data_IF_822328453052
#
_entry.id   IF_822328453052
#
_cell.length_a   1.000
_cell.length_b   1.000
_cell.length_c   1.000
_cell.angle_alpha   90.00
_cell.angle_beta   90.00
_cell.angle_gamma   90.00
#
_symmetry.space_group_name_H-M   'P 1'
#
loop_
_entity.id
_entity.type
_entity.pdbx_description
1 polymer ?
#
# COMPACT_ATOMS: atom_id res chain seq x y z
N UNK A 1 10.37 2.15 -1.55
CA UNK A 1 10.16 1.07 -1.43
C UNK A 1 9.02 0.93 -2.16
N UNK A 2 8.41 -0.41 -2.70
CA UNK A 2 7.16 0.05 -3.11
C UNK A 2 6.15 -0.03 -2.55
N UNK A 3 6.23 0.35 -1.44
CA UNK A 3 5.00 1.02 -0.76
C UNK A 3 5.06 2.72 -0.45
N UNK A 4 5.78 3.43 -1.29
CA UNK A 4 5.76 4.97 -1.11
C UNK A 4 6.69 5.57 -0.42
N UNK A 5 7.90 4.89 0.41
CA UNK A 5 8.75 5.32 1.21
C UNK A 5 9.83 5.91 0.34
N UNK A 6 10.38 6.42 0.45
CA UNK A 6 11.83 6.61 0.19
C UNK A 6 12.59 7.09 1.42
N UNK A 7 13.78 6.21 1.67
CA UNK A 7 14.90 5.87 2.84
C UNK A 7 15.65 6.48 2.16
N UNK A 8 16.50 7.42 2.83
CA UNK A 8 17.89 8.49 2.62
C UNK A 8 18.61 7.92 3.60
N UNK A 9 19.76 7.16 3.47
CA UNK A 9 20.77 7.08 4.55
C UNK A 9 21.62 6.90 3.99
N UNK A 10 22.52 7.32 5.34
CA UNK A 10 23.95 7.52 5.01
C UNK A 10 24.88 6.38 5.12
N UNK A 11 25.47 6.45 3.54
CA UNK A 11 26.04 5.61 2.69
C UNK A 11 27.26 4.91 3.95
N UNK A 12 27.88 5.44 4.90
CA UNK A 12 28.82 5.73 5.32
C UNK A 12 28.41 4.26 6.84
N UNK A 13 27.22 4.84 7.03
CA UNK A 13 27.18 3.90 8.04
C UNK A 13 25.49 3.50 8.49
N UNK A 14 24.65 3.53 7.55
CA UNK A 14 23.82 3.04 7.22
C UNK A 14 22.60 3.94 8.01
N UNK A 15 23.04 4.73 8.79
CA UNK A 15 22.15 5.48 9.75
C UNK A 15 20.82 6.81 8.71
N UNK A 16 19.55 6.72 9.28
CA UNK A 16 18.75 7.49 8.38
C UNK A 16 19.15 9.16 8.33
N UNK A 17 19.23 9.74 7.11
CA UNK A 17 19.19 11.08 7.53
C UNK A 17 18.04 11.82 7.18
N UNK A 18 16.58 11.08 6.59
CA UNK A 18 15.92 11.48 7.01
C UNK A 18 14.92 10.49 7.71
N UNK A 19 14.19 11.03 8.65
CA UNK A 19 14.13 10.42 9.68
C UNK A 19 12.81 9.24 9.28
N UNK A 20 13.00 8.40 10.31
CA UNK A 20 12.32 7.14 9.78
C UNK A 20 11.49 6.48 11.11
N UNK A 21 10.28 6.36 11.23
CA UNK A 21 9.47 5.93 12.71
C UNK A 21 8.69 4.57 12.07
N UNK A 22 8.43 4.00 13.02
CA UNK A 22 7.74 2.76 13.20
C UNK A 22 6.68 3.24 13.82
N UNK A 23 5.46 2.73 12.84
CA UNK A 23 3.81 3.55 13.00
C UNK A 23 3.39 1.91 12.82
N UNK A 24 2.29 2.05 13.64
CA UNK A 24 1.13 0.47 13.79
C UNK A 24 0.28 0.25 12.61
N UNK A 25 0.76 -0.67 12.39
CA UNK A 25 -0.43 -1.31 10.72
C UNK A 25 -1.40 -2.17 11.13
N UNK A 26 -2.16 -2.78 10.20
CA UNK A 26 -3.00 -3.35 10.70
C UNK A 26 -2.96 -4.77 10.70
N UNK A 27 -3.19 -5.80 11.67
CA UNK A 27 -2.85 -6.54 11.93
C UNK A 27 -4.31 -7.79 11.72
N UNK A 28 -5.03 -7.58 11.34
CA UNK A 28 -6.25 -8.63 11.29
C UNK A 28 -7.26 -8.27 10.10
N UNK A 29 -7.87 -8.81 9.34
CA UNK A 29 -9.26 -8.56 8.64
C UNK A 29 -10.37 -8.40 9.35
N UNK A 30 -11.47 -7.49 8.98
CA UNK A 30 -12.39 -7.28 9.45
C UNK A 30 -13.95 -8.34 9.14
N UNK A 31 -13.76 -9.06 7.59
CA UNK A 31 -14.38 -9.95 7.15
C UNK A 31 -13.90 -11.09 6.88
N UNK A 32 -14.85 -12.35 7.07
CA UNK A 32 -13.90 -13.35 6.82
C UNK A 32 -13.16 -14.18 7.84
N UNK A 33 -12.33 -15.37 7.48
CA UNK A 33 -11.47 -16.01 8.83
C UNK A 33 -9.69 -15.14 8.13
N UNK A 34 -9.28 -15.03 9.50
CA UNK A 34 -7.73 -14.48 9.36
C UNK A 34 -7.16 -15.67 8.64
N UNK A 35 -6.36 -15.48 7.23
CA UNK A 35 -5.09 -16.56 7.00
C UNK A 35 -4.58 -17.26 7.88
N UNK A 36 -4.81 -18.33 7.67
CA UNK A 36 -4.24 -19.37 8.74
C UNK A 36 -2.88 -19.24 8.84
N UNK A 37 -1.87 -19.47 10.05
CA UNK A 37 -0.60 -19.85 9.72
C UNK A 37 0.47 -18.45 9.72
N UNK A 38 -0.70 -17.65 9.13
CA UNK A 38 0.79 -16.14 8.80
C UNK A 38 0.85 -15.61 10.49
N UNK A 39 1.91 -14.50 10.22
CA UNK A 39 2.54 -14.09 11.29
C UNK A 39 2.68 -12.33 10.31
N UNK A 40 2.11 -11.21 11.21
CA UNK A 40 2.12 -10.41 10.96
C UNK A 40 2.96 -9.56 11.82
N UNK A 41 3.79 -8.22 11.39
CA UNK A 41 4.54 -7.52 11.87
C UNK A 41 3.81 -6.36 12.74
N UNK A 42 3.94 -6.12 14.04
CA UNK A 42 2.97 -5.41 14.61
C UNK A 42 3.07 -3.60 14.41
N UNK A 43 4.57 -3.16 13.69
CA UNK A 43 5.03 -2.02 12.93
C UNK A 43 5.38 -1.97 12.00
N UNK A 44 5.46 -1.12 11.21
CA UNK A 44 6.35 -0.81 9.50
C UNK A 44 7.18 0.19 9.47
N UNK A 45 8.22 0.95 9.30
CA UNK A 45 9.15 2.14 9.04
C UNK A 45 8.24 2.94 7.94
N UNK A 46 8.14 4.23 8.44
CA UNK A 46 8.08 5.02 7.66
C UNK A 46 8.70 5.82 7.34
N UNK A 47 9.36 6.45 6.56
CA UNK A 47 10.15 7.59 6.10
C UNK A 47 9.62 8.72 5.85
N UNK A 48 10.02 10.05 6.36
CA UNK A 48 9.53 11.14 6.77
C UNK A 48 9.42 11.49 4.85
N UNK A 49 10.08 11.38 3.93
CA UNK A 49 9.81 11.55 2.42
C UNK A 49 9.06 10.21 2.07
N UNK A 50 7.96 10.33 2.70
CA UNK A 50 7.17 9.06 1.95
C UNK A 50 5.85 9.78 0.46
N UNK A 51 5.97 9.11 -0.13
CA UNK A 51 5.12 9.29 -1.90
C UNK A 51 3.82 8.54 -2.01
N UNK A 52 3.70 7.42 -0.62
CA UNK A 52 2.04 7.38 -0.54
C UNK A 52 1.41 8.36 -0.26
N UNK A 53 0.14 7.69 -0.81
CA UNK A 53 -1.12 8.52 -0.13
C UNK A 53 -1.38 8.44 0.77
N UNK A 54 -1.53 9.57 1.82
CA UNK A 54 -1.51 9.88 3.27
C UNK A 54 -2.72 9.27 3.52
N UNK A 55 -4.14 9.14 3.19
CA UNK A 55 -5.10 9.09 3.48
C UNK A 55 -5.42 8.18 3.26
N UNK A 56 -6.77 7.05 4.07
CA UNK A 56 -6.87 5.43 3.15
C UNK A 56 -7.96 5.97 2.42
N UNK A 57 -7.99 5.21 1.45
CA UNK A 57 -9.02 5.01 0.72
C UNK A 57 -10.54 5.03 1.25
N UNK A 58 -11.11 5.59 0.32
CA UNK A 58 -12.67 6.17 0.98
C UNK A 58 -13.44 5.61 0.29
N UNK A 59 -15.21 5.72 0.23
CA UNK A 59 -16.45 5.02 -0.86
C UNK A 59 -16.40 6.45 -1.97
N UNK A 60 -15.86 7.36 -1.40
CA UNK A 60 -15.65 8.93 -2.10
C UNK A 60 -15.11 9.37 -3.26
N UNK A 61 -13.38 8.18 -2.78
CA UNK A 61 -12.33 7.82 -4.24
C UNK A 61 -13.18 6.52 -5.00
N UNK A 62 -14.27 6.36 -4.99
CA UNK A 62 -14.70 5.07 -6.14
C UNK A 62 -15.03 6.14 -7.25
N UNK A 63 -14.33 5.30 -8.51
CA UNK A 63 -14.78 6.13 -9.92
C UNK A 63 -15.45 5.59 -10.75
N UNK A 64 -16.28 5.72 -11.36
CA UNK A 64 -17.26 4.68 -12.88
C UNK A 64 -17.70 5.84 -13.65
N UNK A 65 -17.74 4.96 -14.85
CA UNK A 65 -18.09 6.07 -16.27
C UNK A 65 -19.58 6.21 -15.87
N UNK A 66 -20.17 5.33 -15.40
CA UNK A 66 -21.92 6.18 -14.89
C UNK A 66 -22.02 5.96 -13.38
N UNK A 67 -23.18 6.78 -13.22
CA UNK A 67 -23.63 6.81 -11.69
C UNK A 67 -23.72 5.07 -11.25
N UNK A 68 -24.61 4.43 -12.25
CA UNK A 68 -24.24 2.94 -12.13
C UNK A 68 -22.68 2.08 -11.52
N UNK A 69 -22.11 2.09 -12.75
CA UNK A 69 -20.65 1.83 -12.29
C UNK A 69 -20.31 2.33 -10.78
N UNK A 70 -20.40 3.54 -10.79
CA UNK A 70 -19.51 4.45 -9.44
C UNK A 70 -20.37 3.50 -8.61
N UNK A 71 -21.57 3.21 -8.55
CA UNK A 71 -22.58 2.78 -7.45
C UNK A 71 -21.97 1.29 -7.08
N UNK A 72 -21.85 0.72 -8.32
CA UNK A 72 -21.10 -0.95 -8.19
C UNK A 72 -19.41 -0.75 -7.17
N UNK A 73 -18.89 -0.05 -8.17
CA UNK A 73 -17.50 0.30 -7.76
C UNK A 73 -17.52 0.18 -5.98
N UNK A 74 -18.60 1.12 -5.47
CA UNK A 74 -18.36 1.69 -3.83
C UNK A 74 -19.17 0.30 -3.44
N UNK A 75 -19.97 -0.11 -3.78
CA UNK A 75 -20.88 -1.63 -3.54
C UNK A 75 -19.43 -2.76 -3.25
N UNK A 76 -18.53 -2.97 -4.13
CA UNK A 76 -17.47 -4.08 -4.22
C UNK A 76 -16.38 -2.85 -3.05
N UNK A 77 -16.00 -1.79 -3.10
CA UNK A 77 -15.26 -1.48 -2.12
C UNK A 77 -15.60 -2.31 -1.02
N UNK A 78 -16.91 -1.46 -0.38
CA UNK A 78 -17.29 -1.52 0.58
C UNK A 78 -17.72 -3.26 1.03
N UNK A 79 -17.35 -4.72 0.44
CA UNK A 79 -17.31 -5.45 0.12
C UNK A 79 -15.77 -6.10 0.72
N UNK A 80 -14.77 -5.85 0.61
CA UNK A 80 -13.66 -5.75 0.71
C UNK A 80 -13.08 -5.08 1.96
N UNK A 81 -11.86 -6.28 2.42
CA UNK A 81 -11.31 -6.12 3.63
C UNK A 81 -9.97 -4.63 3.11
N UNK A 82 -10.11 -3.45 3.92
CA UNK A 82 -9.39 -2.26 3.59
C UNK A 82 -9.38 -1.67 5.50
N UNK A 83 -8.21 -1.75 5.73
CA UNK A 83 -7.70 -0.87 6.84
C UNK A 83 -6.96 0.19 6.36
N UNK A 84 -6.37 0.44 5.70
CA UNK A 84 -5.05 1.23 4.57
C UNK A 84 -4.28 0.10 4.80
N UNK A 85 -2.82 0.90 4.35
CA UNK A 85 -1.62 0.13 3.83
C UNK A 85 -1.15 -0.64 4.67
N UNK A 86 -1.07 -1.90 4.32
CA UNK A 86 -0.07 -3.47 4.90
C UNK A 86 -1.77 -4.19 5.24
N UNK A 87 -3.14 -3.47 4.98
CA UNK A 87 -4.31 -4.44 5.75
C UNK A 87 -3.64 -5.92 4.62
N UNK A 88 -4.45 -7.34 5.52
CA UNK A 88 -3.83 -8.30 5.44
C UNK A 88 -4.59 -8.85 4.17
N UNK A 89 -3.69 -9.64 3.80
CA UNK A 89 -4.59 -10.65 2.59
C UNK A 89 -5.69 -11.74 3.40
N UNK A 90 -6.94 -11.70 2.64
CA UNK A 90 -7.90 -12.34 3.11
C UNK A 90 -8.97 -13.49 1.52
N UNK A 91 -9.85 -14.16 2.37
CA UNK A 91 -10.35 -15.16 1.56
C UNK A 91 -11.23 -14.50 0.86
N UNK A 92 -11.98 -13.34 1.65
CA UNK A 92 -12.85 -12.66 1.51
C UNK A 92 -12.53 -11.28 0.12
N UNK A 93 -11.55 -11.65 0.49
CA UNK A 93 -10.38 -10.37 -0.52
C UNK A 93 -10.17 -8.96 0.01
N UNK A 94 -8.96 -8.35 -0.38
CA UNK A 94 -8.51 -7.34 0.45
C UNK A 94 -8.14 -6.41 -0.46
N UNK A 95 -8.50 -5.48 -0.44
CA UNK A 95 -8.16 -3.80 -1.12
C UNK A 95 -6.80 -3.53 -0.77
N UNK A 96 -5.45 -3.95 -1.91
CA UNK A 96 -4.27 -3.19 -1.20
C UNK A 96 -3.90 -2.07 -2.05
N UNK A 97 -3.03 -0.94 -1.66
CA UNK A 97 -2.87 0.41 -1.72
C UNK A 97 -1.85 0.73 -1.36
N UNK A 98 -0.94 1.17 -1.06
CA UNK A 98 -0.47 0.95 -2.42
C UNK A 98 -0.51 -0.29 -3.64
N UNK A 99 -0.90 -0.34 -4.35
CA UNK A 99 -0.96 -1.90 -5.44
C UNK A 99 0.22 -2.70 -5.23
N UNK A 100 0.27 -3.71 -6.07
CA UNK A 100 1.18 -5.09 -6.12
C UNK A 100 2.54 -4.04 -6.98
N UNK A 101 2.43 -3.38 -7.59
CA UNK A 101 3.54 -2.84 -8.73
C UNK A 101 3.99 -1.57 -8.12
N UNK A 102 3.54 -0.83 -6.77
CA UNK A 102 3.49 0.41 -5.81
C UNK A 102 3.43 1.30 -6.48
N UNK A 103 4.17 2.46 -5.57
CA UNK A 103 4.53 3.61 -6.13
C UNK A 103 5.81 3.83 -7.24
N UNK A 104 6.48 3.33 -6.68
CA UNK A 104 7.66 3.32 -7.72
C UNK A 104 7.89 1.92 -8.52
N UNK A 105 7.71 1.97 -9.66
CA UNK A 105 8.12 0.92 -10.10
C UNK A 105 9.71 0.87 -11.03
N UNK A 106 9.97 -0.55 -11.96
CA UNK A 106 11.51 -0.49 -12.00
C UNK A 106 11.83 0.91 -12.50
N UNK A 107 11.37 2.08 -13.52
CA UNK A 107 11.89 3.00 -13.99
C UNK A 107 12.71 3.79 -12.69
N UNK A 108 12.72 3.38 -11.50
CA UNK A 108 13.48 4.26 -10.52
C UNK A 108 13.38 5.42 -10.72
N UNK A 109 14.19 6.80 -10.26
CA UNK A 109 14.84 8.23 -9.79
C UNK A 109 15.66 8.47 -10.08
N UNK A 110 15.05 10.16 -10.84
CA UNK A 110 16.78 10.62 -11.07
C UNK A 110 16.53 11.74 -10.53
N UNK A 111 18.23 12.05 -9.76
CA UNK A 111 18.21 13.21 -9.18
C UNK A 111 19.27 13.91 -10.00
N UNK A 112 19.15 15.96 -10.08
CA UNK A 112 19.57 16.23 -10.58
C UNK A 112 20.30 17.32 -9.32
N UNK A 113 21.57 17.09 -8.50
CA UNK A 113 22.03 17.85 -7.49
C UNK A 113 22.33 19.14 -8.23
N UNK A 114 22.81 19.56 -9.08
CA UNK A 114 22.66 21.24 -8.95
C UNK A 114 21.15 22.26 -8.85
N UNK A 115 20.55 21.68 -9.18
CA UNK A 115 19.05 22.11 -9.30
C UNK A 115 18.66 22.02 -7.68
N UNK A 116 18.75 20.60 -7.25
CA UNK A 116 18.08 20.17 -5.83
C UNK A 116 16.33 19.22 -7.03
N UNK A 117 16.21 18.60 -7.82
CA UNK A 117 15.34 18.26 -7.81
C UNK A 117 15.39 16.47 -8.33
N UNK A 118 14.62 16.04 -8.07
CA UNK A 118 14.00 14.42 -8.28
C UNK A 118 12.75 14.56 -8.79
N UNK A 119 12.99 13.58 -10.17
CA UNK A 119 12.20 13.40 -11.21
C UNK A 119 11.54 11.60 -11.30
N UNK A 120 10.29 11.29 -10.71
CA UNK A 120 9.99 9.70 -10.91
C UNK A 120 8.44 10.02 -11.51
N UNK A 121 8.24 8.75 -11.85
CA UNK A 121 6.93 8.29 -12.08
C UNK A 121 5.90 7.46 -11.09
N UNK A 122 5.34 8.41 -10.06
CA UNK A 122 4.81 7.63 -9.20
C UNK A 122 3.15 7.13 -9.79
N UNK A 123 3.20 5.72 -9.51
CA UNK A 123 1.77 4.90 -9.54
C UNK A 123 0.82 5.25 -8.52
N UNK A 124 -0.67 5.33 -8.79
CA UNK A 124 -1.32 4.80 -7.48
C UNK A 124 -2.22 3.88 -8.12
N UNK A 125 -2.38 2.86 -7.96
CA UNK A 125 -2.77 1.65 -8.65
C UNK A 125 -3.77 0.81 -7.23
N UNK A 126 -4.48 0.58 -7.19
CA UNK A 126 -5.13 -0.19 -6.16
C UNK A 126 -5.46 -2.13 -6.64
N UNK A 127 -4.82 -2.88 -5.89
CA UNK A 127 -4.91 -3.95 -6.84
C UNK A 127 -6.06 -4.76 -5.23
N UNK A 128 -7.27 -5.81 -5.97
CA UNK A 128 -7.65 -7.04 -5.05
C UNK A 128 -7.11 -8.07 -5.13
N UNK A 129 -6.50 -8.23 -3.93
CA UNK A 129 -5.64 -9.35 -3.44
C UNK A 129 -6.81 -10.59 -2.55
N UNK A 130 -7.41 -11.70 -3.11
CA UNK A 130 -7.79 -12.63 -2.58
C UNK A 130 -7.12 -13.95 -2.31
N UNK A 131 -7.36 -15.00 -1.51
CA UNK A 131 -6.31 -15.60 -0.80
C UNK A 131 -7.23 -17.06 -1.16
N UNK A 132 -6.85 -17.98 -2.33
CA UNK A 132 -7.84 -19.04 -2.36
C UNK A 132 -7.14 -20.39 -1.82
N UNK A 133 -8.06 -20.68 -0.74
CA UNK A 133 -7.50 -22.15 0.16
C UNK A 133 -7.11 -23.02 -0.73
N UNK A 134 -5.58 -23.24 -0.95
CA UNK A 134 -5.40 -24.55 -1.70
C UNK A 134 -5.48 -25.93 -0.65
N UNK A 135 -5.53 -27.14 -1.31
CA UNK A 135 -6.01 -28.43 -0.09
C UNK A 135 -4.73 -28.97 -0.30
N UNK A 136 -3.92 -28.93 0.19
CA UNK A 136 -2.53 -29.43 0.40
C UNK A 136 -2.21 -31.73 -0.03
N UNK A 137 -3.60 -31.60 0.04
CA UNK A 137 -4.23 -33.11 -0.08
C UNK A 137 -4.97 -33.63 -1.45
#
# INVERSE_FOLDING_TARGET
TKTGNAFVLDRRNGQPIVPVTEKPVPQTVKRGPQTKGEHYSKTQPFSDLNLAPQDKLTDKDMWGATMLDQLMCRVSFKRLNYDGIYTPPSENGTLVFPGNLGVFEWGGMSVNPDRQVAVMNPIGLPFVSRSIPADPN
#
